data_IF_550406063732
#
_entry.id   IF_550406063732
#
_cell.length_a   1.000
_cell.length_b   1.000
_cell.length_c   1.000
_cell.angle_alpha   90.00
_cell.angle_beta   90.00
_cell.angle_gamma   90.00
#
_symmetry.space_group_name_H-M   'P 1'
#
loop_
_entity.id
_entity.type
_entity.pdbx_description
1 polymer ?
#
# COMPACT_ATOMS: atom_id res chain seq x y z
N UNK A 1 20.65 -13.96 -16.54
CA UNK A 1 19.92 -13.00 -15.23
C UNK A 1 18.47 -12.29 -15.34
N UNK A 2 18.21 -12.94 -14.43
CA UNK A 2 16.20 -11.77 -14.78
C UNK A 2 16.62 -10.37 -14.04
N UNK A 3 16.13 -9.41 -14.54
CA UNK A 3 16.01 -8.07 -14.01
C UNK A 3 14.62 -7.91 -13.85
N UNK A 4 14.74 -7.08 -12.99
CA UNK A 4 13.08 -6.30 -12.40
C UNK A 4 13.22 -4.76 -12.35
N UNK A 5 12.30 -4.25 -13.19
CA UNK A 5 11.98 -2.77 -12.90
C UNK A 5 10.51 -2.39 -12.53
N UNK A 6 10.39 -1.42 -11.98
CA UNK A 6 9.46 -1.35 -11.33
C UNK A 6 9.10 0.49 -12.21
N UNK A 7 8.27 0.94 -12.34
CA UNK A 7 8.08 2.70 -12.69
C UNK A 7 6.42 2.68 -11.64
N UNK A 8 6.66 3.76 -11.25
CA UNK A 8 5.56 4.18 -10.23
C UNK A 8 5.48 5.60 -10.72
N UNK A 9 4.13 6.09 -11.21
CA UNK A 9 3.66 7.12 -11.82
C UNK A 9 2.30 7.78 -10.74
N UNK A 10 2.81 8.90 -10.41
CA UNK A 10 2.32 9.72 -9.10
C UNK A 10 1.25 10.77 -9.80
N UNK A 11 -0.05 10.38 -9.90
CA UNK A 11 -0.98 11.20 -9.93
C UNK A 11 -0.51 13.16 -8.92
N UNK A 12 -1.47 14.16 -10.21
CA UNK A 12 -0.85 15.40 -9.07
C UNK A 12 -1.95 15.52 -8.08
N UNK A 13 -2.98 15.03 -8.65
CA UNK A 13 -4.32 14.90 -7.46
C UNK A 13 -4.51 13.68 -6.88
N UNK A 14 -5.28 13.42 -5.89
CA UNK A 14 -6.34 12.07 -5.39
C UNK A 14 -7.37 11.90 -6.37
N UNK A 15 -7.28 10.86 -7.50
CA UNK A 15 -8.75 10.41 -7.72
C UNK A 15 -8.97 9.05 -7.49
N UNK A 16 -9.99 8.79 -7.58
CA UNK A 16 -10.95 7.44 -7.47
C UNK A 16 -10.40 6.26 -7.82
N UNK A 17 -10.14 5.04 -7.08
CA UNK A 17 -9.18 4.19 -7.74
C UNK A 17 -10.28 3.42 -8.93
N UNK A 18 -11.19 3.47 -9.10
CA UNK A 18 -11.74 3.18 -10.71
C UNK A 18 -11.39 3.84 -11.75
N UNK A 19 -10.98 5.11 -11.62
CA UNK A 19 -10.52 6.34 -12.54
C UNK A 19 -9.07 6.00 -12.96
N UNK A 20 -8.21 5.61 -11.54
CA UNK A 20 -7.14 5.52 -11.91
C UNK A 20 -6.73 3.85 -12.40
N UNK A 21 -7.51 2.97 -12.22
CA UNK A 21 -7.38 1.88 -12.76
C UNK A 21 -7.80 1.80 -13.92
N UNK A 22 -9.13 2.47 -14.99
CA UNK A 22 -9.09 2.62 -16.02
C UNK A 22 -8.17 3.49 -16.85
N UNK A 23 -7.29 4.31 -16.29
CA UNK A 23 -6.42 5.02 -16.94
C UNK A 23 -4.96 3.67 -17.07
N UNK A 24 -4.75 3.14 -16.31
CA UNK A 24 -3.69 1.62 -16.18
C UNK A 24 -4.06 1.04 -17.26
N UNK A 25 -5.28 0.47 -17.32
CA UNK A 25 -5.29 -0.41 -18.58
C UNK A 25 -5.63 0.23 -20.20
N UNK A 26 -5.67 1.64 -19.78
CA UNK A 26 -5.89 2.46 -21.32
C UNK A 26 -3.95 2.40 -21.85
N UNK A 27 -3.38 2.81 -20.89
CA UNK A 27 -1.89 2.94 -20.60
C UNK A 27 -1.34 1.17 -21.42
N UNK A 28 -1.94 0.12 -21.06
CA UNK A 28 -1.15 -1.14 -21.56
C UNK A 28 -1.58 -1.16 -22.72
N UNK A 29 -2.88 -0.87 -23.51
CA UNK A 29 -2.94 -0.38 -24.91
C UNK A 29 -2.38 0.32 -25.90
N UNK A 30 -1.17 0.96 -25.02
CA UNK A 30 -0.46 1.76 -26.51
C UNK A 30 0.38 0.62 -26.75
N UNK A 31 0.53 0.85 -28.05
CA UNK A 31 1.12 -0.11 -28.82
C UNK A 31 2.64 -0.06 -28.49
N UNK A 32 3.53 1.05 -28.61
CA UNK A 32 4.90 0.85 -27.97
C UNK A 32 5.09 -0.08 -26.56
N UNK A 33 3.67 -0.24 -25.88
CA UNK A 33 4.53 -0.50 -24.16
C UNK A 33 4.05 -2.20 -25.18
N UNK A 34 2.77 -2.26 -25.63
CA UNK A 34 2.00 -3.66 -25.78
C UNK A 34 3.61 -4.73 -26.54
N UNK A 35 3.90 -4.25 -27.20
CA UNK A 35 5.15 -4.62 -28.26
C UNK A 35 6.60 -4.77 -27.51
N UNK A 36 6.58 -4.22 -26.30
CA UNK A 36 7.42 -4.58 -25.27
C UNK A 36 7.35 -6.06 -24.57
N UNK A 37 6.06 -6.81 -23.65
CA UNK A 37 5.51 -7.33 -23.33
C UNK A 37 4.85 -8.80 -24.62
N UNK A 38 4.69 -8.50 -25.28
CA UNK A 38 3.92 -9.19 -26.17
C UNK A 38 4.90 -10.75 -26.54
N UNK A 39 6.57 -10.69 -26.06
CA UNK A 39 6.70 -11.71 -26.16
C UNK A 39 7.31 -12.55 -25.27
N UNK A 40 7.30 -13.94 -25.20
CA UNK A 40 7.62 -15.06 -24.06
C UNK A 40 8.41 -14.66 -22.78
N UNK A 41 9.44 -13.90 -23.30
CA UNK A 41 11.01 -13.47 -22.19
C UNK A 41 10.51 -12.33 -21.48
N UNK A 42 9.06 -11.80 -21.17
CA UNK A 42 9.28 -10.87 -20.73
C UNK A 42 7.55 -11.16 -19.88
N UNK A 43 7.46 -10.40 -18.35
CA UNK A 43 5.98 -10.53 -17.67
C UNK A 43 5.92 -8.80 -17.12
N UNK A 44 4.90 -8.59 -17.33
CA UNK A 44 4.42 -7.28 -17.15
C UNK A 44 3.17 -7.70 -16.04
N UNK A 45 3.15 -6.48 -15.21
CA UNK A 45 1.74 -6.37 -14.17
C UNK A 45 1.90 -4.75 -14.32
N UNK A 46 0.44 -4.55 -13.68
CA UNK A 46 -0.17 -3.37 -13.56
C UNK A 46 -0.56 -3.44 -11.69
N UNK A 47 -0.77 -1.91 -11.29
CA UNK A 47 -1.13 -2.16 -9.87
C UNK A 47 -1.59 -1.05 -10.17
N UNK A 48 -2.80 0.14 -9.91
CA UNK A 48 -3.60 0.69 -9.42
C UNK A 48 -3.26 1.68 -7.55
N UNK A 49 -3.35 2.63 -7.37
CA UNK A 49 -3.71 3.39 -6.04
C UNK A 49 -4.15 4.47 -6.74
N UNK A 50 -4.65 4.92 -5.13
CA UNK A 50 -5.67 5.91 -5.62
C UNK A 50 -4.95 7.64 -5.82
N UNK A 51 -3.28 7.34 -5.83
CA UNK A 51 -2.83 8.75 -5.94
C UNK A 51 -2.05 7.99 -7.34
N UNK A 52 -1.87 7.14 -7.93
CA UNK A 52 -0.60 6.64 -8.84
C UNK A 52 -1.09 5.45 -9.42
N UNK A 53 -0.05 4.99 -10.76
CA UNK A 53 -0.17 3.84 -11.14
C UNK A 53 1.48 2.87 -11.34
N UNK A 54 1.51 1.74 -10.12
CA UNK A 54 2.63 1.25 -10.42
C UNK A 54 2.09 -0.25 -11.84
N UNK A 55 3.20 -0.06 -12.75
CA UNK A 55 3.99 -1.04 -13.53
C UNK A 55 5.45 -2.03 -13.33
N UNK A 56 5.26 -3.12 -13.25
CA UNK A 56 6.05 -3.56 -13.18
C UNK A 56 6.77 -4.58 -14.61
N UNK A 57 7.82 -4.79 -15.22
CA UNK A 57 8.43 -5.68 -15.84
C UNK A 57 9.23 -6.63 -15.33
N UNK A 58 9.66 -8.21 -15.37
CA UNK A 58 10.25 -8.87 -15.09
C UNK A 58 10.64 -9.35 -16.20
N UNK A 59 12.33 -9.34 -17.19
CA UNK A 59 12.10 -9.97 -18.25
C UNK A 59 14.33 -10.60 -17.73
N UNK A 60 15.05 -11.04 -19.00
CA UNK A 60 16.47 -11.54 -19.22
C UNK A 60 16.87 -10.81 -20.13
N UNK A 61 16.02 -9.97 -20.68
CA UNK A 61 16.32 -9.13 -21.99
C UNK A 61 16.55 -7.35 -21.37
N UNK A 62 17.74 -6.96 -21.42
CA UNK A 62 18.04 -6.11 -20.99
C UNK A 62 17.67 -4.80 -22.13
N UNK A 63 17.64 -4.93 -23.57
CA UNK A 63 16.70 -3.71 -24.34
C UNK A 63 15.26 -3.84 -23.81
N UNK A 64 14.64 -4.76 -23.50
CA UNK A 64 13.69 -4.97 -23.31
C UNK A 64 13.03 -4.04 -21.48
N UNK A 65 14.06 -4.29 -20.73
CA UNK A 65 14.12 -3.21 -19.56
C UNK A 65 14.87 -1.96 -19.88
N UNK A 66 15.07 -1.16 -20.91
CA UNK A 66 15.45 -0.12 -21.67
C UNK A 66 14.55 0.78 -22.01
N UNK A 67 13.76 -0.48 -23.15
CA UNK A 67 12.72 0.48 -23.76
C UNK A 67 11.30 0.63 -23.04
N UNK A 68 11.16 -0.30 -21.75
CA UNK A 68 9.82 -0.18 -20.78
C UNK A 68 10.53 1.14 -20.11
N UNK A 69 11.52 1.26 -19.47
CA UNK A 69 12.07 2.36 -18.63
C UNK A 69 11.96 3.94 -19.84
N UNK A 70 12.43 3.93 -21.25
CA UNK A 70 12.02 4.67 -21.88
C UNK A 70 10.81 5.27 -22.12
N UNK A 71 10.01 4.01 -22.49
CA UNK A 71 8.34 4.10 -22.73
C UNK A 71 7.84 5.20 -21.80
N UNK A 72 7.95 4.95 -20.60
CA UNK A 72 7.46 5.34 -18.97
C UNK A 72 7.94 7.23 -19.18
N UNK A 73 9.07 7.00 -19.19
CA UNK A 73 9.97 8.58 -19.06
C UNK A 73 9.26 9.29 -20.41
N UNK A 74 9.28 8.58 -21.54
CA UNK A 74 8.19 9.54 -22.32
C UNK A 74 6.77 9.79 -22.35
N UNK A 75 5.97 8.80 -21.43
CA UNK A 75 4.56 9.06 -21.35
C UNK A 75 4.08 9.74 -21.66
N UNK A 76 4.09 11.23 -21.82
CA UNK A 76 3.85 12.51 -21.56
C UNK A 76 3.34 12.52 -23.06
N UNK A 77 4.29 11.88 -24.04
CA UNK A 77 3.49 12.18 -25.59
C UNK A 77 2.77 11.38 -26.37
N UNK A 78 2.29 10.45 -25.51
CA UNK A 78 1.53 9.68 -26.08
C UNK A 78 -0.19 9.79 -25.48
N UNK A 79 -1.38 9.54 -26.70
CA UNK A 79 -2.46 9.71 -26.30
C UNK A 79 -3.12 8.70 -25.84
N UNK A 80 -3.92 8.64 -24.73
CA UNK A 80 -4.62 7.39 -23.93
C UNK A 80 -5.56 6.67 -25.42
N UNK A 81 -5.50 5.70 -25.72
CA UNK A 81 -6.03 5.00 -26.32
C UNK A 81 -8.30 4.61 -25.99
N UNK A 82 -8.66 4.80 -26.42
CA UNK A 82 -10.07 4.49 -25.61
C UNK A 82 -9.81 2.73 -25.51
N UNK A 83 -10.93 2.24 -24.88
CA UNK A 83 -10.69 0.89 -24.24
C UNK A 83 -12.07 -0.07 -25.41
N UNK A 84 -11.48 -1.12 -26.17
CA UNK A 84 -11.71 -1.97 -26.52
C UNK A 84 -13.04 -2.92 -25.83
N UNK A 85 -13.79 -2.91 -26.65
CA UNK A 85 -15.36 -3.74 -25.99
C UNK A 85 -14.72 -4.94 -24.98
N UNK A 86 -14.14 -5.56 -25.29
CA UNK A 86 -13.45 -6.97 -24.64
C UNK A 86 -12.81 -6.28 -23.25
N UNK A 87 -11.58 -4.54 -23.54
CA UNK A 87 -11.13 -4.52 -22.38
C UNK A 87 -12.28 -4.09 -21.61
N UNK A 88 -12.96 -3.04 -21.73
CA UNK A 88 -14.21 -2.34 -20.76
C UNK A 88 -15.13 -3.60 -20.36
N UNK A 89 -15.55 -4.87 -20.89
CA UNK A 89 -15.76 -6.19 -20.02
C UNK A 89 -14.88 -6.75 -19.38
N UNK A 90 -13.40 -7.06 -19.18
CA UNK A 90 -12.43 -6.98 -18.39
C UNK A 90 -12.40 -6.43 -17.85
N UNK A 91 -12.39 -5.15 -17.31
CA UNK A 91 -12.07 -4.02 -16.27
C UNK A 91 -13.25 -4.14 -15.64
N UNK A 92 -14.80 -4.16 -16.42
CA UNK A 92 -15.95 -4.54 -15.35
C UNK A 92 -15.86 -5.65 -14.21
N UNK A 93 -15.12 -6.60 -15.15
CA UNK A 93 -15.72 -7.92 -14.10
C UNK A 93 -13.88 -7.86 -13.17
N UNK A 94 -13.04 -7.13 -13.20
CA UNK A 94 -12.29 -7.18 -12.54
C UNK A 94 -12.48 -6.15 -11.20
N UNK A 95 -13.17 -4.97 -11.52
CA UNK A 95 -13.63 -4.28 -10.75
C UNK A 95 -14.91 -4.80 -10.01
N UNK A 96 -15.79 -5.32 -11.02
CA UNK A 96 -16.62 -6.71 -9.60
C UNK A 96 -15.94 -7.23 -8.85
N UNK A 97 -15.18 -8.18 -9.45
CA UNK A 97 -14.21 -8.98 -8.35
C UNK A 97 -13.29 -8.46 -6.92
N UNK A 98 -13.03 -7.10 -7.30
CA UNK A 98 -11.84 -6.53 -6.61
C UNK A 98 -13.80 -5.83 -5.33
N UNK A 99 -14.75 -5.53 -5.63
CA UNK A 99 -15.77 -4.89 -4.66
C UNK A 99 -16.03 -6.77 -3.95
N UNK A 100 -16.05 -7.63 -5.08
CA UNK A 100 -16.31 -9.02 -4.10
C UNK A 100 -15.29 -9.22 -2.83
N UNK A 101 -14.28 -9.25 -3.19
CA UNK A 101 -13.25 -9.31 -2.55
C UNK A 101 -13.29 -8.45 -1.30
N UNK A 102 -13.09 -7.45 -1.39
CA UNK A 102 -14.22 -6.23 -0.56
C UNK A 102 -14.98 -6.60 0.39
N UNK A 103 -15.91 -7.55 0.42
CA UNK A 103 -16.76 -8.55 0.85
C UNK A 103 -16.79 -9.95 2.03
N UNK A 104 -15.68 -10.27 1.25
CA UNK A 104 -15.25 -11.49 1.84
C UNK A 104 -14.24 -11.27 2.97
N UNK A 105 -13.31 -10.11 2.60
CA UNK A 105 -12.05 -9.92 3.72
C UNK A 105 -12.47 -8.85 4.49
N UNK A 106 -12.86 -8.89 5.75
CA UNK A 106 -13.05 -7.97 6.71
C UNK A 106 -12.47 -7.13 6.97
N UNK A 107 -10.79 -7.03 6.60
CA UNK A 107 -10.02 -6.03 6.70
C UNK A 107 -10.22 -5.04 5.39
N UNK A 108 -10.17 -5.73 4.28
CA UNK A 108 -10.79 -4.90 3.36
C UNK A 108 -11.91 -4.17 3.11
N UNK A 109 -12.65 -4.81 3.88
CA UNK A 109 -14.00 -3.97 4.19
C UNK A 109 -13.72 -2.47 4.85
N UNK A 110 -12.88 -2.75 6.11
CA UNK A 110 -12.30 -1.88 6.53
C UNK A 110 -11.59 -0.63 6.30
N UNK A 111 -10.66 -1.18 5.51
CA UNK A 111 -9.76 -0.61 4.39
C UNK A 111 -10.77 0.47 3.83
N UNK A 112 -11.65 -0.19 2.89
CA UNK A 112 -11.91 0.65 1.97
C UNK A 112 -13.11 1.80 2.98
N UNK A 113 -13.40 1.52 3.73
CA UNK A 113 -14.14 2.55 5.17
C UNK A 113 -12.88 4.24 5.18
N UNK A 114 -12.01 3.66 5.37
CA UNK A 114 -10.73 4.02 5.74
C UNK A 114 -10.87 5.40 4.58
N UNK A 115 -10.32 4.68 3.31
CA UNK A 115 -9.99 5.77 1.91
C UNK A 115 -11.66 5.66 1.96
N UNK A 116 -12.91 5.76 1.94
CA UNK A 116 -13.70 6.65 1.74
C UNK A 116 -14.18 8.21 2.33
N UNK A 117 -13.72 7.86 3.66
CA UNK A 117 -14.18 8.63 4.72
C UNK A 117 -12.25 9.83 4.59
N UNK A 118 -11.56 9.24 4.25
CA UNK A 118 -10.33 10.23 4.01
C UNK A 118 -10.60 10.84 2.25
N UNK A 119 -11.09 9.65 1.56
CA UNK A 119 -11.35 10.87 0.19
C UNK A 119 -12.04 11.58 0.54
N UNK A 120 -13.09 11.82 1.30
CA UNK A 120 -13.89 12.95 1.39
C UNK A 120 -13.08 13.87 2.24
N UNK A 121 -12.23 13.93 3.38
CA UNK A 121 -11.82 14.84 4.17
C UNK A 121 -10.49 15.54 2.99
N UNK A 122 -9.59 14.66 2.46
CA UNK A 122 -8.58 15.58 1.74
C UNK A 122 -9.19 15.46 0.18
N UNK A 123 -9.93 15.35 -0.49
CA UNK A 123 -11.02 16.33 -1.58
C UNK A 123 -10.17 15.43 -2.76
N UNK A 124 -10.75 14.09 -2.93
CA UNK A 124 -10.62 13.45 -3.82
C UNK A 124 -11.58 13.85 -5.46
N UNK A 125 -10.48 13.40 -6.12
CA UNK A 125 -11.21 14.27 -7.34
C UNK A 125 -11.89 12.95 -8.14
N UNK A 126 -13.27 13.03 -8.95
CA UNK A 126 -13.68 12.64 -10.04
C UNK A 126 -13.69 13.53 -11.05
N UNK A 127 -12.90 12.87 -12.13
CA UNK A 127 -12.88 13.74 -13.36
C UNK A 127 -13.04 12.50 -14.61
N UNK A 128 -13.42 13.16 -16.10
CA UNK A 128 -13.43 12.43 -17.02
C UNK A 128 -12.00 12.23 -18.10
N UNK A 129 -11.88 10.76 -18.13
CA UNK A 129 -10.94 10.29 -19.00
C UNK A 129 -11.26 11.28 -20.09
N UNK A 130 -10.03 11.82 -20.38
CA UNK A 130 -9.73 12.77 -21.89
C UNK A 130 -8.31 11.78 -22.20
N UNK A 131 -8.18 11.27 -23.61
CA UNK A 131 -7.41 11.08 -24.44
C UNK A 131 -5.88 12.03 -24.17
N UNK A 132 -6.01 12.80 -23.76
CA UNK A 132 -4.95 14.00 -23.98
C UNK A 132 -4.28 14.00 -22.20
N UNK A 133 -5.20 13.40 -21.43
CA UNK A 133 -5.19 13.48 -19.95
C UNK A 133 -3.38 13.24 -19.84
N UNK A 134 -2.63 12.37 -20.32
CA UNK A 134 -0.94 12.04 -19.94
C UNK A 134 -0.56 13.43 -20.44
N UNK A 135 -0.71 14.17 -21.68
CA UNK A 135 -0.06 15.40 -21.85
C UNK A 135 -0.81 16.23 -21.19
N UNK A 136 -1.99 16.64 -20.54
CA UNK A 136 -1.97 17.73 -19.56
C UNK A 136 -1.49 17.31 -18.31
N UNK A 137 -0.59 16.79 -18.19
CA UNK A 137 0.18 16.37 -16.44
C UNK A 137 -0.71 15.91 -15.58
N UNK A 138 -1.41 15.08 -16.30
CA UNK A 138 -1.87 14.04 -15.10
C UNK A 138 -1.04 13.29 -13.64
N UNK A 139 0.35 12.82 -14.35
CA UNK A 139 1.01 12.35 -13.38
C UNK A 139 2.15 13.67 -13.24
N UNK A 140 2.31 14.16 -12.13
CA UNK A 140 3.15 15.02 -11.31
C UNK A 140 4.48 14.44 -11.60
N UNK A 141 5.02 13.27 -11.47
CA UNK A 141 6.05 12.74 -10.61
C UNK A 141 6.66 10.94 -11.43
N UNK A 142 7.43 10.57 -11.53
CA UNK A 142 7.82 9.25 -12.10
C UNK A 142 9.19 8.50 -11.32
N UNK A 143 9.00 7.52 -10.65
CA UNK A 143 9.86 6.83 -10.00
C UNK A 143 10.02 5.64 -10.65
N UNK A 144 11.34 5.29 -10.58
CA UNK A 144 11.62 3.90 -11.26
C UNK A 144 12.62 3.18 -10.03
N UNK A 145 12.63 2.11 -10.24
CA UNK A 145 13.31 0.92 -9.52
C UNK A 145 13.66 -0.21 -10.17
N UNK A 146 15.01 -0.08 -10.28
CA UNK A 146 15.78 -1.17 -11.53
C UNK A 146 16.32 -2.39 -10.42
N UNK A 147 16.47 -3.05 -9.94
CA UNK A 147 17.03 -3.92 -8.92
C UNK A 147 17.22 -3.47 -7.40
N UNK A 148 16.19 -3.09 -7.56
CA UNK A 148 16.19 -2.32 -5.64
C UNK A 148 17.04 -0.94 -5.87
N UNK A 149 17.22 -0.60 -7.09
CA UNK A 149 17.69 1.09 -6.99
C UNK A 149 16.61 1.81 -7.74
N UNK A 150 16.43 3.05 -7.25
CA UNK A 150 15.51 4.29 -7.10
C UNK A 150 16.23 5.17 -7.71
N UNK A 151 15.53 5.55 -9.01
CA UNK A 151 15.86 6.94 -9.91
C UNK A 151 14.47 7.69 -9.83
N UNK A 152 14.66 9.04 -9.08
CA UNK A 152 13.82 9.94 -8.73
C UNK A 152 14.01 10.57 -10.04
N UNK A 153 12.84 10.77 -11.08
CA UNK A 153 13.11 11.66 -12.13
C UNK A 153 12.65 12.99 -12.33
N UNK A 154 11.74 13.35 -10.85
CA UNK A 154 11.86 14.80 -10.52
C UNK A 154 11.53 15.13 -9.12
N UNK A 155 11.77 16.54 -8.80
CA UNK A 155 11.38 16.77 -7.09
C UNK A 155 10.16 16.85 -6.50
N UNK A 156 9.86 15.83 -5.70
CA UNK A 156 8.84 15.68 -5.38
C UNK A 156 8.50 16.64 -4.00
N UNK A 157 7.26 17.17 -3.89
CA UNK A 157 6.43 17.28 -2.09
C UNK A 157 5.66 16.68 -2.02
N UNK A 158 6.22 16.49 -0.36
CA UNK A 158 5.16 15.85 0.36
C UNK A 158 4.00 16.40 0.94
N UNK A 159 2.56 16.07 0.53
CA UNK A 159 1.49 16.64 0.96
C UNK A 159 1.48 15.89 2.74
N UNK A 160 0.91 16.67 3.65
CA UNK A 160 0.25 16.64 3.99
C UNK A 160 -1.16 16.23 4.36
N UNK A 161 -1.36 14.71 5.12
CA UNK A 161 -2.47 14.32 5.04
C UNK A 161 -3.20 14.39 6.36
N UNK A 162 -4.60 14.37 6.44
CA UNK A 162 -5.60 14.19 7.59
C UNK A 162 -5.78 13.05 7.49
N UNK A 163 -5.97 12.40 8.40
CA UNK A 163 -6.23 10.90 9.07
C UNK A 163 -7.77 11.33 9.35
N UNK A 164 -8.13 10.27 8.54
CA UNK A 164 -9.91 9.80 9.67
C UNK A 164 -9.25 9.11 10.88
N UNK A 165 -9.98 9.24 11.84
CA UNK A 165 -10.47 8.56 13.23
C UNK A 165 -11.86 7.86 13.64
N UNK A 166 -12.03 6.76 12.99
CA UNK A 166 -13.64 6.47 13.54
C UNK A 166 -13.76 5.00 13.98
N UNK A 167 -15.08 5.10 14.91
CA UNK A 167 -15.09 3.57 15.00
C UNK A 167 -16.67 3.25 14.57
N UNK A 168 -16.73 2.14 14.08
CA UNK A 168 -17.36 1.69 12.99
C UNK A 168 -18.10 0.24 13.66
N UNK A 169 -19.48 0.01 13.72
CA UNK A 169 -20.29 -1.49 13.92
C UNK A 169 -20.92 -1.30 12.99
N UNK A 170 -21.01 -2.79 12.54
CA UNK A 170 -21.51 -3.00 11.37
C UNK A 170 -22.36 -4.32 11.71
N UNK A 171 -23.05 -4.34 10.43
CA UNK A 171 -24.47 -5.96 10.61
C UNK A 171 -24.01 -6.43 9.80
N UNK A 172 -23.53 -7.95 10.49
CA UNK A 172 -23.28 -8.99 9.73
C UNK A 172 -24.32 -9.97 9.61
N UNK A 173 -24.19 -11.33 9.02
CA UNK A 173 -25.36 -12.63 8.71
C UNK A 173 -23.92 -13.34 9.37
N UNK A 174 -23.04 -13.19 9.61
CA UNK A 174 -21.86 -14.35 10.02
C UNK A 174 -22.18 -14.46 11.87
N UNK A 175 -22.43 -15.56 12.35
CA UNK A 175 -22.12 -15.68 13.63
C UNK A 175 -21.06 -15.46 14.46
N UNK A 176 -20.17 -15.24 13.95
CA UNK A 176 -18.71 -14.94 14.81
C UNK A 176 -18.46 -13.35 14.29
N UNK A 177 -17.73 -12.84 16.10
CA UNK A 177 -17.36 -11.63 15.97
C UNK A 177 -16.42 -11.69 14.84
N UNK A 178 -16.11 -9.89 14.21
CA UNK A 178 -15.33 -9.72 13.30
C UNK A 178 -14.66 -8.36 13.63
N UNK A 179 -13.11 -8.18 14.20
CA UNK A 179 -12.86 -6.96 14.16
C UNK A 179 -11.76 -6.66 12.71
N UNK A 180 -11.72 -5.47 13.09
CA UNK A 180 -10.36 -4.90 11.79
C UNK A 180 -9.76 -3.84 12.69
N UNK A 181 -8.67 -3.75 12.57
CA UNK A 181 -8.16 -2.11 13.62
C UNK A 181 -7.27 -1.53 12.78
N UNK A 182 -7.08 -0.27 11.94
CA UNK A 182 -6.78 0.45 11.10
C UNK A 182 -5.85 1.26 11.69
N UNK A 183 -4.46 1.72 11.35
CA UNK A 183 -3.60 2.93 12.01
C UNK A 183 -2.79 3.43 10.43
N UNK A 184 -3.41 4.81 10.69
CA UNK A 184 -2.79 5.47 9.19
C UNK A 184 -1.38 5.86 9.96
N UNK A 185 -0.34 6.22 9.08
CA UNK A 185 0.58 7.13 9.38
C UNK A 185 1.16 8.15 7.88
N UNK A 186 2.00 9.10 8.65
CA UNK A 186 2.90 9.96 7.22
C UNK A 186 4.06 8.69 7.32
N UNK A 187 4.53 8.96 5.99
CA UNK A 187 5.89 8.38 6.08
C UNK A 187 6.86 8.47 6.74
N UNK A 188 7.14 9.91 7.59
CA UNK A 188 7.83 10.45 7.94
C UNK A 188 8.33 9.66 9.77
N UNK A 189 6.89 8.93 9.10
CA UNK A 189 6.97 8.08 10.78
C UNK A 189 7.26 6.72 11.04
N UNK A 190 7.65 6.42 9.48
CA UNK A 190 7.47 5.04 9.31
C UNK A 190 8.68 3.89 9.99
N UNK A 191 9.69 4.49 10.45
CA UNK A 191 10.40 3.72 11.59
C UNK A 191 9.84 3.15 12.46
N UNK A 192 9.27 4.45 13.20
CA UNK A 192 8.55 4.07 14.43
C UNK A 192 7.49 3.30 14.41
N UNK A 193 6.71 3.61 13.27
CA UNK A 193 5.83 2.91 13.05
C UNK A 193 5.49 1.22 12.87
N UNK A 194 6.92 0.91 12.03
CA UNK A 194 6.85 -0.71 11.57
C UNK A 194 6.85 -1.21 12.99
N UNK A 195 7.88 -0.73 13.92
CA UNK A 195 8.40 -0.92 15.51
C UNK A 195 6.48 -1.39 15.98
N UNK A 196 6.14 0.30 16.09
CA UNK A 196 5.35 0.07 17.08
C UNK A 196 4.31 -0.99 16.37
N UNK A 197 3.82 -1.39 15.42
CA UNK A 197 2.84 -2.53 14.70
C UNK A 197 3.20 -3.62 14.84
N UNK A 198 4.68 -3.72 14.79
CA UNK A 198 5.29 -5.44 15.50
C UNK A 198 4.89 -5.80 16.52
N UNK A 199 4.96 -4.77 17.75
CA UNK A 199 4.37 -4.34 18.93
C UNK A 199 3.27 -4.67 18.87
N UNK A 200 2.20 -4.12 18.31
CA UNK A 200 0.82 -3.76 18.18
C UNK A 200 -0.24 -5.84 18.16
N UNK A 201 1.23 -6.26 16.81
CA UNK A 201 0.71 -7.75 16.41
C UNK A 201 0.93 -8.90 17.61
N UNK A 202 2.29 -8.40 18.22
CA UNK A 202 2.53 -9.79 19.19
C UNK A 202 1.32 -9.30 20.36
N UNK A 203 1.21 -7.94 20.51
CA UNK A 203 0.17 -7.76 21.73
C UNK A 203 -1.00 -8.52 21.71
N UNK A 204 -1.95 -8.63 20.14
CA UNK A 204 -2.98 -9.01 19.73
C UNK A 204 -2.10 -10.49 19.74
N UNK A 205 -1.41 -11.45 18.88
CA UNK A 205 -1.35 -12.45 19.19
C UNK A 205 -1.21 -13.25 20.62
N UNK A 206 -0.79 -12.75 21.44
CA UNK A 206 -1.03 -12.78 22.99
C UNK A 206 -2.34 -13.32 23.39
N UNK A 207 -3.13 -12.11 23.33
CA UNK A 207 -4.07 -11.97 23.55
C UNK A 207 -5.41 -12.53 23.24
N UNK A 208 -5.12 -12.69 21.66
CA UNK A 208 -6.41 -13.73 20.89
C UNK A 208 -5.98 -15.31 20.57
N UNK A 209 -4.36 -15.45 19.99
CA UNK A 209 -4.27 -16.51 19.06
C UNK A 209 -3.62 -17.40 20.25
N UNK A 210 -2.70 -16.80 21.18
CA UNK A 210 -2.28 -17.99 22.83
C UNK A 210 -3.37 -18.17 23.31
N UNK A 211 -4.71 -17.67 23.40
CA UNK A 211 -5.50 -17.74 24.49
C UNK A 211 -6.72 -19.17 23.20
N UNK A 212 -6.13 -18.73 22.66
CA UNK A 212 -7.64 -19.90 21.25
C UNK A 212 -8.77 -19.15 21.37
N UNK A 213 -8.96 -17.59 20.90
CA UNK A 213 -9.83 -16.96 20.48
C UNK A 213 -10.15 -16.78 19.38
N UNK A 214 -8.67 -16.91 18.96
CA UNK A 214 -9.24 -16.84 17.35
C UNK A 214 -7.86 -17.74 16.91
N UNK A 215 -8.14 -18.18 15.60
CA UNK A 215 -6.57 -19.27 15.04
C UNK A 215 -5.98 -18.60 14.48
N UNK A 216 -5.77 -16.63 13.97
CA UNK A 216 -4.63 -16.56 13.73
C UNK A 216 -4.74 -14.54 12.63
N UNK A 217 -4.07 -14.15 12.57
CA UNK A 217 -4.50 -12.47 12.44
C UNK A 217 -3.94 -12.05 11.06
N UNK A 218 -5.12 -12.17 10.47
CA UNK A 218 -4.96 -11.12 8.91
C UNK A 218 -4.37 -9.68 9.10
N UNK A 219 -2.68 -9.86 9.05
CA UNK A 219 -2.32 -8.26 8.75
C UNK A 219 -1.80 -7.55 7.47
N UNK A 220 -2.84 -6.52 7.20
CA UNK A 220 -2.04 -6.24 5.84
C UNK A 220 -1.26 -4.80 5.74
N UNK A 221 -0.22 -4.30 4.81
CA UNK A 221 0.06 -3.19 4.89
C UNK A 221 -0.95 -2.61 3.13
N UNK A 222 -1.68 -1.58 3.40
CA UNK A 222 -1.67 -0.73 2.42
C UNK A 222 -0.68 0.58 1.89
N UNK A 223 0.02 0.50 1.01
CA UNK A 223 1.13 1.41 0.91
C UNK A 223 0.53 2.39 -0.13
N UNK A 224 -0.25 3.68 -0.10
CA UNK A 224 0.23 5.00 -0.43
C UNK A 224 1.30 5.77 -0.79
N UNK A 225 1.23 6.61 -1.69
CA UNK A 225 2.26 7.54 -2.12
C UNK A 225 3.54 8.22 -1.03
N UNK A 226 2.29 8.61 -0.20
CA UNK A 226 2.88 9.70 0.92
C UNK A 226 2.47 9.40 2.28
N UNK A 227 2.11 8.23 2.60
CA UNK A 227 1.27 7.39 3.84
C UNK A 227 1.42 6.22 3.33
N UNK A 228 0.99 5.31 4.68
CA UNK A 228 0.70 4.07 4.85
C UNK A 228 -0.39 3.56 5.53
N UNK A 229 -1.18 2.84 5.04
CA UNK A 229 -2.42 2.58 6.04
C UNK A 229 -1.62 0.91 6.97
N UNK A 230 -1.87 0.49 7.89
CA UNK A 230 -1.80 -0.65 8.82
C UNK A 230 -3.56 -1.12 8.79
N UNK A 231 -3.53 -2.56 8.32
CA UNK A 231 -4.83 -3.25 8.90
C UNK A 231 -4.64 -4.44 9.19
N UNK A 232 -5.40 -4.73 10.51
CA UNK A 232 -5.12 -5.96 10.81
C UNK A 232 -7.12 -6.23 11.29
N UNK A 233 -7.28 -7.85 11.27
CA UNK A 233 -8.28 -8.36 11.26
C UNK A 233 -8.23 -9.47 11.45
N UNK A 234 -9.42 -10.00 12.01
CA UNK A 234 -10.07 -11.57 12.61
C UNK A 234 -10.79 -11.79 12.77
N UNK A 235 -11.23 -13.21 13.52
CA UNK A 235 -12.33 -13.86 13.54
C UNK A 235 -12.22 -14.48 15.17
N UNK A 236 -13.21 -14.27 16.08
CA UNK A 236 -12.93 -14.40 17.44
C UNK A 236 -14.60 -15.41 17.80
N UNK A 237 -14.54 -15.95 18.84
CA UNK A 237 -15.97 -16.47 19.30
C UNK A 237 -16.50 -15.19 20.43
N UNK A 238 -15.41 -14.41 21.08
CA UNK A 238 -15.79 -13.39 21.77
C UNK A 238 -15.67 -11.98 20.93
N UNK A 239 -16.72 -11.32 22.07
CA UNK A 239 -16.45 -9.92 21.16
C UNK A 239 -15.08 -9.35 21.43
N UNK A 240 -14.83 -8.32 20.62
CA UNK A 240 -13.68 -7.46 20.87
C UNK A 240 -13.62 -6.38 21.95
N UNK A 241 -12.93 -6.79 23.21
CA UNK A 241 -12.74 -5.40 24.10
C UNK A 241 -11.75 -4.51 23.63
N UNK A 242 -12.12 -3.37 23.26
CA UNK A 242 -11.30 -1.63 22.72
C UNK A 242 -10.84 -1.62 24.15
N UNK A 243 -11.21 -1.72 25.49
CA UNK A 243 -10.46 -0.93 26.54
C UNK A 243 -9.53 -1.98 26.97
N UNK A 244 -9.98 -3.46 26.92
CA UNK A 244 -8.79 -4.29 27.62
C UNK A 244 -7.66 -4.55 26.22
N UNK A 245 -7.66 -4.28 24.99
CA UNK A 245 -6.65 -3.63 23.95
C UNK A 245 -6.27 -2.89 24.14
N UNK A 246 -6.63 -1.41 24.39
CA UNK A 246 -6.25 -0.15 24.67
C UNK A 246 -5.19 -0.09 25.99
N UNK A 247 -5.72 -0.98 26.99
CA UNK A 247 -4.74 -1.14 27.89
C UNK A 247 -3.96 -1.84 28.02
N UNK A 248 -3.85 -2.85 26.78
CA UNK A 248 -2.46 -3.50 26.62
C UNK A 248 -1.17 -3.04 25.83
N UNK A 249 -1.73 -2.06 25.00
CA UNK A 249 -1.02 -1.33 23.82
C UNK A 249 -0.42 -0.31 24.47
N UNK A 250 -0.99 0.24 25.82
CA UNK A 250 -0.96 1.49 26.29
C UNK A 250 0.76 1.41 27.14
N UNK A 251 0.98 -0.34 27.59
CA UNK A 251 2.15 -0.87 28.50
C UNK A 251 3.25 -0.79 27.22
N UNK A 252 3.78 0.30 27.38
CA UNK A 252 5.20 1.20 26.44
C UNK A 252 6.01 -0.24 26.40
N UNK A 253 6.83 -0.81 25.23
CA UNK A 253 7.96 -1.75 25.64
C UNK A 253 8.93 -1.49 26.32
N UNK A 254 10.09 -1.66 27.22
CA UNK A 254 10.64 -1.69 27.70
C UNK A 254 12.52 -1.55 26.74
N UNK A 255 13.42 -0.93 26.58
CA UNK A 255 14.78 -0.94 25.95
C UNK A 255 15.06 -2.12 25.61
N UNK A 256 14.56 -3.56 26.49
CA UNK A 256 15.18 -4.71 25.52
C UNK A 256 14.16 -5.43 24.78
N UNK A 257 13.03 -4.78 25.00
CA UNK A 257 11.59 -5.60 24.14
C UNK A 257 11.94 -4.75 22.91
N UNK A 258 12.37 -3.12 22.95
CA UNK A 258 12.25 -2.42 21.55
C UNK A 258 13.94 -2.77 20.70
N UNK A 259 14.97 -3.23 21.37
CA UNK A 259 15.94 -3.74 20.66
C UNK A 259 15.50 -4.87 19.78
N UNK A 260 15.29 -5.89 20.58
CA UNK A 260 14.57 -6.96 20.15
C UNK A 260 13.16 -7.37 18.75
N UNK A 261 12.34 -6.47 19.06
CA UNK A 261 11.73 -6.06 17.63
C UNK A 261 12.35 -5.07 16.71
N UNK A 262 13.10 -4.02 16.79
CA UNK A 262 14.17 -3.77 15.82
C UNK A 262 14.96 -5.06 15.11
N UNK A 263 15.72 -6.12 15.57
CA UNK A 263 16.07 -6.94 14.95
C UNK A 263 15.33 -7.85 14.41
N UNK A 264 14.21 -8.01 14.81
CA UNK A 264 13.01 -8.89 14.27
C UNK A 264 12.64 -8.50 12.79
N UNK A 265 12.26 -7.03 12.92
CA UNK A 265 12.05 -6.16 11.99
C UNK A 265 12.97 -6.33 11.16
N UNK A 266 14.10 -5.79 11.45
CA UNK A 266 15.42 -5.78 10.25
C UNK A 266 15.66 -7.47 9.73
N UNK A 267 15.53 -8.45 10.26
CA UNK A 267 15.21 -9.54 9.55
C UNK A 267 14.54 -10.34 8.82
N UNK A 268 13.04 -9.79 8.94
CA UNK A 268 12.07 -10.15 8.07
C UNK A 268 11.67 -9.46 6.66
N UNK A 269 12.62 -7.69 7.07
CA UNK A 269 13.29 -7.24 5.76
C UNK A 269 13.98 -7.99 4.77
N UNK A 270 15.19 -8.05 5.48
CA UNK A 270 15.83 -8.94 4.90
C UNK A 270 15.48 -10.59 3.71
N UNK A 271 14.51 -11.15 4.87
CA UNK A 271 13.68 -12.23 4.60
C UNK A 271 12.82 -11.99 2.99
N UNK A 272 12.53 -10.82 3.21
CA UNK A 272 11.11 -9.98 2.05
C UNK A 272 12.11 -9.67 0.48
N UNK A 273 13.34 -8.99 1.29
CA UNK A 273 14.54 -8.49 -0.18
C UNK A 273 14.91 -9.69 -1.07
N UNK A 274 15.14 -11.14 -0.20
CA UNK A 274 15.84 -12.17 -0.67
C UNK A 274 14.69 -13.16 -1.67
N UNK A 275 13.31 -12.69 -1.21
CA UNK A 275 11.83 -12.84 -1.94
C UNK A 275 11.90 -11.95 -2.89
N UNK A 276 12.58 -11.00 -3.89
CA UNK A 276 12.91 -10.07 -4.25
C UNK A 276 11.24 -9.17 -4.40
N UNK A 277 10.78 -8.80 -3.42
CA UNK A 277 9.50 -8.24 -3.28
C UNK A 277 9.90 -6.59 -3.38
N UNK A 278 10.10 -5.88 -4.45
CA UNK A 278 10.74 -4.42 -4.40
C UNK A 278 9.79 -3.61 -4.46
N UNK A 279 8.01 -3.84 -4.87
CA UNK A 279 6.96 -2.80 -4.73
C UNK A 279 6.57 -2.04 -3.56
N UNK A 280 7.20 -2.30 -1.98
CA UNK A 280 7.11 -1.36 -1.36
C UNK A 280 8.24 0.52 -1.80
N UNK A 281 9.52 -0.37 -1.96
CA UNK A 281 10.44 0.45 -2.20
C UNK A 281 10.24 1.67 -3.16
N UNK A 282 9.29 1.22 -4.69
CA UNK A 282 8.73 2.02 -5.66
C UNK A 282 7.93 2.91 -4.88
N UNK A 283 6.67 1.99 -4.58
CA UNK A 283 5.83 3.45 -3.65
C UNK A 283 6.17 4.56 -2.72
N UNK A 284 7.15 3.90 -2.04
CA UNK A 284 7.72 4.53 -0.63
C UNK A 284 9.24 4.97 -1.18
N UNK A 285 9.38 5.04 -2.25
CA UNK A 285 10.83 5.55 -3.06
C UNK A 285 11.93 5.88 -1.64
N UNK A 286 11.95 4.40 -1.42
CA UNK A 286 12.94 4.23 -0.36
C UNK A 286 13.44 3.24 -0.71
N UNK A 287 14.72 3.19 -1.22
CA UNK A 287 16.11 2.38 -1.30
C UNK A 287 16.59 1.05 -0.10
N UNK A 288 16.14 -0.22 -0.29
CA UNK A 288 16.54 -1.20 0.65
C UNK A 288 17.67 -0.38 2.02
N UNK A 289 18.90 0.05 1.85
CA UNK A 289 19.59 0.62 2.85
C UNK A 289 19.15 1.28 3.31
N UNK A 290 18.78 2.43 2.88
CA UNK A 290 17.64 3.37 3.57
C UNK A 290 17.35 3.25 4.54
N UNK A 291 16.62 2.20 4.29
CA UNK A 291 14.96 1.85 5.03
C UNK A 291 15.72 1.33 6.25
N UNK A 292 16.87 0.01 6.21
CA UNK A 292 17.55 -0.62 6.82
C UNK A 292 17.91 0.56 7.72
N UNK A 293 18.88 1.46 7.61
CA UNK A 293 19.24 2.37 8.07
C UNK A 293 18.20 3.41 9.25
N UNK A 294 16.97 3.72 8.52
CA UNK A 294 15.93 4.42 8.94
C UNK A 294 15.56 3.53 10.20
N UNK A 295 15.82 2.10 10.25
CA UNK A 295 14.88 1.44 11.66
C UNK A 295 16.34 1.09 12.61
N UNK A 296 17.57 1.13 11.78
CA UNK A 296 18.89 0.66 13.08
C UNK A 296 19.24 1.99 13.41
N UNK A 297 18.83 3.39 12.97
CA UNK A 297 19.10 4.61 13.76
C UNK A 297 17.84 5.01 14.74
N UNK A 298 16.56 4.50 14.58
CA UNK A 298 15.94 4.63 15.40
C UNK A 298 16.30 4.95 16.32
N UNK A 299 15.73 5.81 18.15
CA UNK A 299 16.37 5.41 19.16
C UNK A 299 14.84 5.34 19.88
N UNK A 300 15.28 4.81 21.13
CA UNK A 300 14.59 4.19 21.80
C UNK A 300 13.45 5.90 22.42
N UNK A 301 14.11 7.10 22.87
CA UNK A 301 13.25 8.17 22.70
C UNK A 301 12.74 8.16 21.77
N UNK A 302 12.95 8.23 20.26
CA UNK A 302 12.32 8.84 19.54
C UNK A 302 10.80 7.98 18.79
N UNK A 303 11.59 6.55 19.18
CA UNK A 303 10.06 5.77 19.20
C UNK A 303 9.19 6.13 20.15
N UNK A 304 9.31 6.43 21.57
CA UNK A 304 8.53 6.55 22.42
C UNK A 304 7.83 7.74 22.25
N UNK A 305 8.26 8.84 21.76
CA UNK A 305 7.47 10.30 21.38
C UNK A 305 6.55 9.64 20.40
N UNK A 306 6.49 8.99 19.98
CA UNK A 306 5.44 8.90 18.67
C UNK A 306 4.75 7.78 19.12
N UNK A 307 4.67 6.84 20.87
CA UNK A 307 3.88 6.00 20.27
C UNK A 307 2.75 6.47 20.86
N UNK A 308 2.30 7.42 21.88
CA UNK A 308 1.13 7.70 21.77
C UNK A 308 0.34 8.41 21.23
N UNK A 309 1.06 9.41 19.66
CA UNK A 309 0.63 9.32 18.42
C UNK A 309 -0.40 7.81 18.00
N UNK A 310 0.42 6.89 17.41
CA UNK A 310 0.03 6.06 17.14
C UNK A 310 -1.05 5.43 17.77
N UNK A 311 -1.32 5.37 19.37
CA UNK A 311 -2.43 4.71 20.15
C UNK A 311 -3.64 5.50 19.91
N UNK A 312 -3.65 6.82 19.89
CA UNK A 312 -4.23 7.58 19.58
C UNK A 312 -5.34 7.85 18.18
N UNK A 313 -4.41 7.33 17.20
CA UNK A 313 -5.02 7.81 16.31
C UNK A 313 -5.45 5.94 15.42
N UNK A 314 -5.64 4.78 16.11
CA UNK A 314 -6.30 3.48 15.83
C UNK A 314 -8.40 3.86 15.22
N UNK A 315 -8.22 3.80 14.35
CA UNK A 315 -9.66 3.44 13.55
C UNK A 315 -10.14 1.78 14.30
N UNK A 316 -11.33 1.55 14.58
CA UNK A 316 -12.38 0.08 15.03
C UNK A 316 -12.94 0.30 13.54
N UNK A 317 -13.09 -1.19 13.55
CA UNK A 317 -14.44 -1.90 13.10
C UNK A 317 -15.10 -3.14 13.63
N UNK A 318 -15.95 -3.51 13.88
CA UNK A 318 -16.78 -4.38 14.63
C UNK A 318 -17.71 -4.34 13.75
N UNK A 319 -18.16 -6.19 14.35
CA UNK A 319 -19.92 -6.40 13.81
C UNK A 319 -20.47 -6.54 15.06
#
# INVERSE_FOLDING_TARGET
>A
MLHFVDVFLKTREAYKLELIHEIEHRIFLIPDLSDIYDESDAITNGMAYSRGIRFSLVSNNLKKITAFKNFFINLKNFELPDLTDEEKQRFKMEFKEYKAKQRHYFWSYAVSKFENIFDKINGVKATKIDKNILKNGFFEWICICEDFKIEKLENFKKKKWIFPKFDQKIKTKIDWNQTAIILPTDFENYASFAIFFTHCENILREMYCKTWKTYDLDSFWVFENDYLVWAISWFSREKFDKKDFLKNISKRPNKKQFKYLKKYFIFEFERQLAEHNQEIYVVMWIEPEEEKNMIKNLSFEQFLEKYDFFIDNFSFVTN
#
